data_IF_249668504826
#
_entry.id   IF_249668504826
#
_cell.length_a   1.000
_cell.length_b   1.000
_cell.length_c   1.000
_cell.angle_alpha   90.00
_cell.angle_beta   90.00
_cell.angle_gamma   90.00
#
_symmetry.space_group_name_H-M   'P 1'
#
loop_
_entity.id
_entity.type
_entity.pdbx_description
1 polymer ?
#
# COMPACT_ATOMS: atom_id res chain seq x y z
N UNK A 1 -3.14 36.37 3.93
CA UNK A 1 -3.64 34.81 4.33
C UNK A 1 -2.89 34.96 5.65
N UNK A 2 -3.76 34.74 6.57
CA UNK A 2 -2.97 34.30 7.72
C UNK A 2 -2.10 33.30 7.26
N UNK A 3 -0.74 33.50 7.72
CA UNK A 3 0.01 32.18 7.83
C UNK A 3 -0.55 31.27 9.06
N UNK A 4 -0.76 30.44 9.07
CA UNK A 4 -0.51 29.22 9.83
C UNK A 4 0.20 27.99 9.52
N UNK A 5 0.84 27.42 10.40
CA UNK A 5 1.91 26.58 10.83
C UNK A 5 0.80 25.28 10.46
N UNK A 6 1.34 24.72 9.68
CA UNK A 6 -0.02 23.48 9.46
C UNK A 6 1.20 22.44 10.22
N UNK A 7 2.02 22.15 10.87
CA UNK A 7 2.85 21.47 11.72
C UNK A 7 2.89 22.13 13.46
N UNK A 8 2.12 23.14 13.46
CA UNK A 8 2.01 23.45 14.93
C UNK A 8 1.54 22.38 16.07
N UNK A 9 2.42 22.42 17.22
CA UNK A 9 2.02 21.16 18.22
C UNK A 9 0.61 21.42 18.68
N UNK A 10 -0.13 22.35 18.55
CA UNK A 10 -1.60 22.69 19.35
C UNK A 10 -2.29 21.88 17.52
N UNK A 11 -2.40 21.97 16.52
CA UNK A 11 -3.38 21.08 15.78
C UNK A 11 -2.56 19.65 15.95
N UNK A 12 -1.59 19.48 15.86
CA UNK A 12 -1.11 18.17 16.00
C UNK A 12 -1.59 17.19 17.37
N UNK A 13 -1.59 18.48 18.22
CA UNK A 13 -1.98 17.56 19.34
C UNK A 13 -3.59 17.51 19.75
N UNK A 14 -4.47 18.35 18.95
CA UNK A 14 -5.94 17.95 18.48
C UNK A 14 -6.38 16.59 17.67
N UNK A 15 -5.55 16.35 16.90
CA UNK A 15 -5.68 15.76 16.15
C UNK A 15 -5.09 13.89 16.79
N UNK A 16 -4.50 14.01 17.21
CA UNK A 16 -3.97 12.86 17.90
C UNK A 16 -4.77 12.21 19.10
N UNK A 17 -5.39 13.17 19.99
CA UNK A 17 -7.13 13.26 20.56
C UNK A 17 -7.85 12.52 20.20
N UNK A 18 -8.49 12.34 18.78
CA UNK A 18 -9.83 12.86 18.22
C UNK A 18 -9.64 10.97 17.73
N UNK A 19 -9.11 9.74 17.54
CA UNK A 19 -9.44 9.04 16.84
C UNK A 19 -8.49 7.87 17.49
N UNK A 20 -9.16 6.60 18.00
CA UNK A 20 -8.81 5.02 18.45
C UNK A 20 -7.64 4.96 16.89
N UNK A 21 -6.24 4.70 17.49
CA UNK A 21 -5.61 4.24 16.17
C UNK A 21 -6.73 2.76 16.08
N UNK A 22 -6.29 2.60 14.49
CA UNK A 22 -6.82 1.25 13.93
C UNK A 22 -5.81 0.42 14.18
N UNK A 23 -5.81 -1.00 14.57
CA UNK A 23 -4.72 -1.75 15.02
C UNK A 23 -4.87 -2.79 13.82
N UNK A 24 -4.10 -3.17 13.09
CA UNK A 24 -3.89 -4.00 11.91
C UNK A 24 -2.63 -4.73 12.65
N UNK A 25 -3.40 -6.08 12.97
CA UNK A 25 -2.39 -7.03 13.75
C UNK A 25 -1.95 -8.46 12.59
N UNK A 26 -2.36 -8.31 11.44
CA UNK A 26 -1.89 -8.80 10.70
C UNK A 26 -0.53 -7.97 9.97
N UNK A 27 0.55 -8.70 9.62
CA UNK A 27 1.26 -8.01 8.68
C UNK A 27 1.63 -7.94 7.33
N UNK A 28 1.59 -6.30 6.59
CA UNK A 28 1.59 -6.35 5.69
C UNK A 28 2.51 -7.32 5.08
N UNK A 29 1.85 -8.07 3.62
CA UNK A 29 2.45 -8.79 2.90
C UNK A 29 3.76 -7.97 1.88
N UNK A 30 3.45 -6.69 1.03
CA UNK A 30 3.95 -5.34 0.46
C UNK A 30 4.03 -4.50 1.34
N UNK A 31 5.55 -3.90 0.95
CA UNK A 31 5.54 -2.34 1.03
C UNK A 31 5.67 -1.44 -0.16
N UNK A 32 5.26 -0.40 -0.18
CA UNK A 32 5.74 0.59 -1.05
C UNK A 32 6.44 2.09 -0.56
N UNK A 33 7.37 2.69 -1.25
CA UNK A 33 7.59 3.30 -0.99
C UNK A 33 7.68 4.16 -2.06
N UNK A 34 7.28 5.48 -2.30
CA UNK A 34 7.29 6.50 -3.32
C UNK A 34 6.35 5.85 -4.15
N UNK A 35 6.79 5.33 -5.95
CA UNK A 35 6.23 4.95 -6.92
C UNK A 35 6.87 3.14 -6.14
N UNK A 36 7.50 2.64 -5.64
CA UNK A 36 8.25 1.61 -5.62
C UNK A 36 7.25 0.60 -4.60
N UNK A 37 6.92 -0.47 -5.11
CA UNK A 37 6.37 -2.00 -4.23
C UNK A 37 6.89 -3.09 -4.36
N UNK A 38 7.21 -3.79 -3.38
CA UNK A 38 7.71 -4.75 -3.10
C UNK A 38 7.53 -5.94 -2.01
N UNK A 39 7.74 -7.10 -2.16
CA UNK A 39 7.21 -8.08 -1.25
C UNK A 39 8.25 -7.90 0.31
N UNK A 40 7.50 -8.10 1.18
CA UNK A 40 8.80 -7.77 2.30
C UNK A 40 9.45 -9.95 2.52
N UNK A 41 10.43 -9.24 2.52
CA UNK A 41 11.22 -10.77 2.58
C UNK A 41 10.74 -12.07 3.62
N UNK A 42 9.97 -11.48 4.71
CA UNK A 42 9.13 -12.82 5.79
C UNK A 42 8.15 -13.25 4.82
N UNK A 43 7.30 -12.49 4.23
CA UNK A 43 6.49 -13.22 2.96
C UNK A 43 7.20 -14.04 2.10
N UNK A 44 8.36 -13.69 1.14
CA UNK A 44 9.54 -14.25 0.64
C UNK A 44 9.80 -15.74 1.10
N UNK A 45 10.08 -15.89 1.93
CA UNK A 45 10.68 -16.87 2.84
C UNK A 45 10.21 -17.91 3.28
N UNK A 46 8.54 -17.18 3.99
CA UNK A 46 7.38 -18.09 4.19
C UNK A 46 6.09 -19.03 3.64
N UNK A 47 6.38 -18.24 2.26
CA UNK A 47 5.31 -18.33 1.16
C UNK A 47 5.51 -18.71 -0.16
N UNK A 48 5.01 -19.86 -0.38
CA UNK A 48 5.32 -20.43 -1.57
C UNK A 48 4.44 -20.26 -2.79
N UNK A 49 5.03 -20.27 -4.24
CA UNK A 49 3.71 -20.22 -5.19
C UNK A 49 3.42 -18.82 -5.16
N UNK A 50 4.23 -17.49 -4.92
CA UNK A 50 3.98 -16.28 -4.26
C UNK A 50 3.50 -15.83 -5.54
N UNK A 51 2.13 -14.91 -5.55
CA UNK A 51 1.99 -14.17 -7.35
C UNK A 51 1.09 -13.19 -6.13
N UNK A 52 1.79 -11.81 -6.93
CA UNK A 52 1.47 -10.84 -6.95
C UNK A 52 0.72 -9.89 -8.09
N UNK A 53 -0.76 -9.44 -7.91
CA UNK A 53 -1.21 -8.87 -9.00
C UNK A 53 -1.64 -7.43 -9.28
N UNK A 54 -1.15 -6.66 -9.61
CA UNK A 54 -0.94 -4.68 -8.93
C UNK A 54 -2.05 -4.22 -10.03
N UNK A 55 -2.48 -3.40 -9.97
CA UNK A 55 -3.52 -1.87 -10.90
C UNK A 55 -3.22 -0.82 -10.06
N UNK A 56 -2.62 0.18 -11.05
CA UNK A 56 -3.16 1.49 -10.84
C UNK A 56 -4.80 1.91 -10.72
N UNK A 57 -4.81 2.48 -9.28
CA UNK A 57 -6.55 3.36 -9.36
C UNK A 57 -6.11 4.21 -9.93
N UNK A 58 -6.91 4.23 -11.00
CA UNK A 58 -7.04 5.71 -11.70
C UNK A 58 -7.97 6.44 -12.11
N UNK A 59 -8.39 7.57 -10.86
CA UNK A 59 -9.22 8.79 -11.26
C UNK A 59 -9.74 9.49 -12.12
N UNK A 60 -10.87 9.06 -12.20
CA UNK A 60 -11.50 10.37 -13.85
C UNK A 60 -12.23 11.14 -12.85
N UNK A 61 -12.88 11.25 -11.63
CA UNK A 61 -13.32 12.30 -10.82
C UNK A 61 -13.20 11.44 -9.40
N UNK A 62 -13.79 12.66 -8.17
CA UNK A 62 -13.41 12.35 -6.91
C UNK A 62 -13.95 10.92 -6.45
N UNK A 63 -15.13 10.97 -7.47
CA UNK A 63 -16.19 9.69 -7.35
C UNK A 63 -16.29 8.56 -8.15
N UNK A 64 -15.29 8.46 -9.18
CA UNK A 64 -15.22 7.68 -9.80
C UNK A 64 -13.56 7.32 -10.27
N UNK A 65 -13.34 5.86 -10.65
CA UNK A 65 -12.22 5.48 -10.82
C UNK A 65 -12.09 4.19 -11.60
N UNK A 66 -11.40 3.73 -12.32
CA UNK A 66 -10.90 2.44 -12.95
C UNK A 66 -9.77 1.75 -12.74
N UNK A 67 -9.43 0.59 -12.85
CA UNK A 67 -7.84 -0.39 -12.55
C UNK A 67 -7.40 0.39 -13.72
N UNK A 68 -6.28 0.67 -14.32
CA UNK A 68 -5.45 0.21 -15.09
C UNK A 68 -5.10 -0.57 -15.31
N UNK A 69 -3.75 -1.25 -16.29
CA UNK A 69 -3.52 -2.39 -16.97
C UNK A 69 -2.67 -3.01 -15.59
N UNK A 70 -3.51 -4.62 -15.46
CA UNK A 70 -3.21 -5.54 -14.67
C UNK A 70 -1.58 -5.84 -14.85
N UNK A 71 -0.87 -6.05 -13.68
CA UNK A 71 0.64 -6.25 -14.06
C UNK A 71 0.84 -7.35 -12.74
N UNK A 72 1.12 -8.20 -13.56
CA UNK A 72 1.62 -9.81 -12.59
C UNK A 72 3.26 -9.58 -12.14
N UNK A 73 3.24 -10.27 -10.94
CA UNK A 73 4.40 -10.18 -10.38
C UNK A 73 4.73 -11.21 -9.51
N UNK A 74 5.88 -12.16 -9.88
CA UNK A 74 6.04 -13.61 -9.23
C UNK A 74 7.27 -13.27 -8.16
N UNK A 75 7.56 -14.57 -7.17
CA UNK A 75 8.26 -14.46 -6.51
C UNK A 75 8.89 -13.49 -6.11
N UNK A 76 8.21 -12.29 -5.53
CA UNK A 76 9.02 -11.03 -4.97
C UNK A 76 9.71 -10.28 -5.62
N UNK A 77 9.73 -9.68 -6.97
CA UNK A 77 10.16 -8.94 -7.51
C UNK A 77 9.64 -7.69 -7.42
N UNK A 78 10.04 -6.41 -7.98
CA UNK A 78 9.69 -5.34 -7.29
C UNK A 78 9.13 -4.23 -8.06
N UNK A 79 8.01 -3.97 -7.92
CA UNK A 79 6.63 -3.02 -9.15
C UNK A 79 6.74 -1.94 -8.64
N UNK A 80 6.70 -1.06 -10.02
CA UNK A 80 6.95 0.31 -10.36
C UNK A 80 5.73 0.73 -10.66
N UNK A 81 4.99 1.97 -9.81
CA UNK A 81 3.54 2.70 -9.86
C UNK A 81 3.97 3.36 -11.36
N UNK A 82 3.21 3.65 -12.73
CA UNK A 82 3.03 4.19 -13.82
C UNK A 82 3.01 5.32 -13.65
N UNK A 83 1.25 4.99 -13.60
CA UNK A 83 0.53 5.81 -14.01
C UNK A 83 -0.61 6.44 -12.65
N UNK A 84 -0.56 6.03 -11.21
CA UNK A 84 -0.99 6.83 -10.24
C UNK A 84 -0.07 6.31 -9.18
N UNK A 85 -0.51 6.98 -8.21
CA UNK A 85 0.35 6.88 -6.79
C UNK A 85 -0.69 5.88 -5.94
N UNK A 86 -1.77 6.01 -6.44
CA UNK A 86 -3.18 4.49 -5.82
C UNK A 86 -2.79 3.37 -6.23
N UNK A 87 -2.97 2.68 -5.50
CA UNK A 87 -2.77 1.22 -5.87
C UNK A 87 -3.29 0.04 -5.44
N UNK A 88 -4.71 -0.88 -6.31
CA UNK A 88 -4.66 -1.94 -5.83
C UNK A 88 -4.22 -3.24 -5.85
N UNK A 89 -3.29 -3.64 -4.84
CA UNK A 89 -2.55 -5.23 -4.72
C UNK A 89 -3.54 -6.06 -4.64
N UNK A 90 -3.39 -6.81 -5.01
CA UNK A 90 -3.43 -8.70 -4.45
C UNK A 90 -2.96 -9.73 -4.50
N UNK A 91 -2.69 -10.40 -3.58
CA UNK A 91 -1.30 -11.50 -3.27
C UNK A 91 -1.94 -12.59 -3.03
N UNK A 92 -1.76 -13.33 -3.57
CA UNK A 92 -1.92 -15.06 -3.40
C UNK A 92 -0.71 -15.82 -3.11
N UNK A 93 -0.34 -16.88 -2.30
CA UNK A 93 0.29 -17.62 -2.31
C UNK A 93 0.43 -18.97 -0.96
N UNK A 94 0.78 -20.07 -0.99
CA UNK A 94 0.66 -21.00 0.22
C UNK A 94 1.58 -20.83 1.13
N UNK A 95 1.08 -20.39 2.57
CA UNK A 95 1.82 -20.87 3.30
C UNK A 95 3.04 -22.02 3.47
N UNK A 96 4.45 -22.07 3.85
CA UNK A 96 4.35 -23.52 3.84
C UNK A 96 4.21 -23.84 5.50
N UNK A 97 3.78 -24.78 5.95
CA UNK A 97 3.94 -25.24 7.06
C UNK A 97 5.48 -25.42 7.43
N UNK A 98 5.75 -24.65 8.67
CA UNK A 98 7.01 -25.15 9.23
C UNK A 98 6.85 -26.20 10.22
#
# INVERSE_FOLDING_TARGET
MPELDPFAPELVALEKKKRPSIVCNDKDWVKCYLSKCWIVKEIQETTKDLVCTYNDIIHETDWKYHLGPTKTVKDGDSFTLDASDHIKIKCTGKRGNR
#
